data_IF_199122825575
#
_entry.id   IF_199122825575
#
_cell.length_a   1.000
_cell.length_b   1.000
_cell.length_c   1.000
_cell.angle_alpha   90.00
_cell.angle_beta   90.00
_cell.angle_gamma   90.00
#
_symmetry.space_group_name_H-M   'P 1'
#
loop_
_entity.id
_entity.type
_entity.pdbx_description
1 polymer ?
#
# COMPACT_ATOMS: atom_id res chain seq x y z
N UNK A 1 0.34 -1.10 -40.74
CA UNK A 1 -1.17 -1.04 -40.54
C UNK A 1 -0.95 -2.79 -39.69
N UNK A 2 -1.31 -2.91 -38.98
CA UNK A 2 -1.69 -4.30 -37.53
C UNK A 2 -1.05 -3.50 -36.70
N UNK A 3 -2.16 -3.21 -35.99
CA UNK A 3 -3.23 -3.75 -34.79
C UNK A 3 -2.85 -3.63 -33.63
N UNK A 4 -2.78 -2.32 -33.13
CA UNK A 4 -2.68 -1.87 -31.71
C UNK A 4 -3.56 -2.93 -30.73
N UNK A 5 -3.19 -3.73 -29.90
CA UNK A 5 -3.77 -4.53 -28.76
C UNK A 5 -3.77 -3.55 -27.65
N UNK A 6 -4.14 -2.32 -27.89
CA UNK A 6 -5.03 -2.06 -26.24
C UNK A 6 -5.70 -2.97 -25.57
N UNK A 7 -4.63 -3.76 -25.08
CA UNK A 7 -5.71 -4.57 -24.01
C UNK A 7 -6.61 -3.57 -22.56
N UNK A 8 -7.65 -3.28 -23.08
CA UNK A 8 -8.62 -2.68 -21.98
C UNK A 8 -8.42 -3.25 -21.00
N UNK A 9 -7.45 -3.04 -20.23
CA UNK A 9 -6.50 -3.51 -18.52
C UNK A 9 -8.47 -2.75 -17.79
N UNK A 10 -9.53 -3.75 -17.82
CA UNK A 10 -10.36 -3.64 -16.79
C UNK A 10 -10.27 -3.60 -15.47
N UNK A 11 -9.94 -2.73 -14.28
CA UNK A 11 -9.89 -2.68 -13.48
C UNK A 11 -9.84 -3.95 -12.45
N UNK A 12 -8.93 -5.43 -12.38
CA UNK A 12 -8.85 -6.22 -11.39
C UNK A 12 -8.17 -5.66 -9.87
N UNK A 13 -9.45 -5.21 -9.31
CA UNK A 13 -9.25 -5.28 -7.83
C UNK A 13 -7.55 -5.49 -7.03
N UNK A 14 -7.38 -4.20 -6.80
CA UNK A 14 -6.17 -4.41 -5.55
C UNK A 14 -6.52 -4.78 -4.34
N UNK A 15 -6.27 -5.88 -4.00
CA UNK A 15 -6.42 -7.19 -3.12
C UNK A 15 -5.78 -6.71 -1.80
N UNK A 16 -4.50 -6.03 -2.47
CA UNK A 16 -3.82 -5.79 -1.09
C UNK A 16 -3.91 -4.61 -0.20
N UNK A 17 -4.86 -3.72 -0.57
CA UNK A 17 -5.67 -2.90 -0.05
C UNK A 17 -5.70 -2.80 1.88
N UNK A 18 -5.89 -4.20 2.23
CA UNK A 18 -6.66 -4.52 3.56
C UNK A 18 -5.49 -4.81 4.65
N UNK A 19 -4.01 -4.98 3.43
CA UNK A 19 -2.50 -5.60 4.23
C UNK A 19 -2.13 -3.89 4.80
N UNK A 20 -2.06 -2.86 3.57
CA UNK A 20 -2.13 -1.35 3.98
C UNK A 20 -2.87 -0.91 4.95
N UNK A 21 -4.35 -1.20 5.17
CA UNK A 21 -4.90 -0.83 6.43
C UNK A 21 -4.59 -1.58 7.27
N UNK A 22 -4.22 -3.05 7.71
CA UNK A 22 -3.75 -3.85 8.81
C UNK A 22 -2.34 -2.83 9.19
N UNK A 23 -1.44 -2.71 8.43
CA UNK A 23 -1.01 -2.36 9.08
C UNK A 23 -0.29 -0.64 9.43
N UNK A 24 -1.50 -0.30 9.00
CA UNK A 24 -2.04 1.04 9.05
C UNK A 24 -2.60 1.20 10.72
N UNK A 25 -3.81 0.01 10.88
CA UNK A 25 -4.13 -0.06 12.26
C UNK A 25 -3.21 -0.45 13.39
N UNK A 26 -1.88 -1.24 13.05
CA UNK A 26 -0.98 -1.55 13.63
C UNK A 26 -0.19 -0.20 14.14
N UNK A 27 0.56 0.46 13.81
CA UNK A 27 0.72 1.97 13.31
C UNK A 27 0.40 2.89 14.60
N UNK A 28 -1.07 2.91 14.17
CA UNK A 28 -1.66 3.68 14.54
C UNK A 28 -2.49 3.49 16.39
N UNK A 29 -1.87 2.08 16.96
CA UNK A 29 -1.70 1.90 18.49
C UNK A 29 -0.36 1.90 19.10
N UNK A 30 0.57 2.35 18.38
CA UNK A 30 2.01 2.41 18.47
C UNK A 30 2.30 4.51 19.26
N UNK A 31 1.78 5.37 18.33
CA UNK A 31 1.78 6.15 18.50
C UNK A 31 0.28 7.42 18.80
N UNK A 32 0.59 8.46 19.39
CA UNK A 32 -0.71 9.07 19.52
C UNK A 32 -1.03 9.97 17.87
N UNK A 33 -2.05 9.69 17.67
CA UNK A 33 -2.44 10.43 16.31
C UNK A 33 -3.15 11.53 16.30
N UNK A 34 -3.65 12.50 15.67
CA UNK A 34 -4.31 13.51 16.16
C UNK A 34 -5.98 13.52 15.47
N UNK A 35 -5.70 12.08 14.65
CA UNK A 35 -7.32 11.45 14.28
C UNK A 35 -6.99 9.98 12.98
N UNK A 36 -7.14 9.32 13.58
CA UNK A 36 -6.94 7.69 13.33
C UNK A 36 -7.64 7.71 12.31
N UNK A 37 -9.11 7.97 11.71
CA UNK A 37 -9.44 7.81 10.12
C UNK A 37 -8.48 8.50 9.09
N UNK A 38 -8.12 9.51 9.64
CA UNK A 38 -7.53 10.25 8.67
C UNK A 38 -6.13 9.70 8.30
N UNK A 39 -5.42 8.93 9.56
CA UNK A 39 -4.47 8.10 9.36
C UNK A 39 -4.45 7.08 8.30
N UNK A 40 -5.75 6.13 8.78
CA UNK A 40 -6.02 4.95 7.84
C UNK A 40 -6.38 5.27 5.94
N UNK A 41 -6.96 6.12 6.25
CA UNK A 41 -7.56 6.51 4.84
C UNK A 41 -6.06 6.97 3.70
N UNK A 42 -5.17 7.87 5.01
CA UNK A 42 -4.00 7.64 4.15
C UNK A 42 -3.13 6.81 4.21
N UNK A 43 -2.99 5.82 5.01
CA UNK A 43 -2.35 4.62 4.61
C UNK A 43 -3.19 3.51 3.47
N UNK A 44 -3.89 3.56 2.81
CA UNK A 44 -4.91 3.29 1.57
C UNK A 44 -4.95 4.28 0.39
N UNK A 45 -4.96 5.49 0.66
CA UNK A 45 -4.93 6.44 -0.04
C UNK A 45 -4.27 6.17 -1.45
N UNK A 46 -2.94 6.48 -1.58
CA UNK A 46 -1.67 5.99 -2.55
C UNK A 46 -2.42 4.82 -3.94
N UNK A 47 -3.07 3.81 -3.06
CA UNK A 47 -4.18 3.03 -4.16
C UNK A 47 -5.32 3.10 -4.87
N UNK A 48 -5.65 4.53 -4.35
CA UNK A 48 -6.38 4.98 -5.03
C UNK A 48 -6.91 5.59 -6.48
N UNK A 49 -5.88 5.82 -6.95
CA UNK A 49 -5.73 6.36 -8.13
C UNK A 49 -6.68 6.41 -9.10
N UNK A 50 -7.18 7.26 -9.97
CA UNK A 50 -8.25 7.40 -10.95
C UNK A 50 -7.85 6.64 -12.37
N UNK A 51 -6.59 6.47 -12.40
CA UNK A 51 -6.18 6.75 -13.51
C UNK A 51 -5.12 5.70 -13.50
N UNK A 52 -4.36 4.46 -14.04
CA UNK A 52 -3.33 3.71 -13.47
C UNK A 52 -2.30 4.30 -14.31
N UNK A 53 -2.10 5.11 -15.30
CA UNK A 53 -1.26 6.40 -15.42
C UNK A 53 -0.29 7.36 -14.07
N UNK A 54 -1.94 7.23 -13.31
CA UNK A 54 -1.03 7.92 -12.36
C UNK A 54 -0.67 7.30 -10.98
N UNK A 55 -0.81 5.94 -11.66
CA UNK A 55 0.20 5.29 -10.12
C UNK A 55 1.56 5.58 -9.91
N UNK A 56 2.38 5.27 -10.63
CA UNK A 56 3.31 6.00 -10.40
C UNK A 56 3.90 7.22 -9.58
N UNK A 57 2.86 8.07 -9.98
CA UNK A 57 2.95 9.56 -9.30
C UNK A 57 2.52 9.32 -7.51
N UNK A 58 1.46 8.78 -7.92
CA UNK A 58 0.93 8.46 -6.06
C UNK A 58 1.87 7.44 -5.22
N UNK A 59 2.67 6.77 -5.99
CA UNK A 59 3.55 5.70 -5.24
C UNK A 59 5.12 6.46 -4.92
N UNK A 60 5.29 7.72 -5.67
CA UNK A 60 6.25 8.66 -5.58
C UNK A 60 7.65 7.83 -6.39
N UNK A 61 7.33 6.77 -7.58
CA UNK A 61 8.25 5.41 -7.97
C UNK A 61 9.22 6.40 -8.77
N UNK A 62 10.23 6.34 -8.63
CA UNK A 62 11.27 6.43 -9.43
C UNK A 62 11.97 5.42 -9.95
N UNK A 63 12.42 5.42 -11.43
CA UNK A 63 12.27 4.02 -12.22
C UNK A 63 13.59 4.52 -13.39
N UNK A 64 14.78 3.96 -13.38
CA UNK A 64 15.20 4.03 -13.80
C UNK A 64 15.46 2.30 -15.02
N UNK A 65 16.39 2.55 -15.99
CA UNK A 65 16.84 1.22 -16.81
C UNK A 65 17.22 0.14 -16.35
N UNK A 66 17.40 0.43 -14.76
CA UNK A 66 18.07 -1.06 -13.87
C UNK A 66 17.25 -0.83 -12.91
N UNK A 67 16.91 0.04 -12.30
CA UNK A 67 16.28 -0.47 -10.91
C UNK A 67 14.94 0.59 -10.23
N UNK A 68 14.31 0.18 -9.62
CA UNK A 68 13.15 1.08 -9.52
C UNK A 68 12.88 1.69 -7.75
N UNK A 69 12.43 2.53 -6.95
CA UNK A 69 12.03 2.56 -5.90
C UNK A 69 11.26 3.28 -5.50
N UNK A 70 10.21 3.53 -4.27
CA UNK A 70 9.47 4.43 -3.93
C UNK A 70 10.23 5.44 -3.09
N UNK A 71 10.19 7.13 -3.70
CA UNK A 71 10.77 7.76 -3.42
C UNK A 71 10.25 8.31 -1.92
N UNK A 72 9.74 7.74 -0.68
CA UNK A 72 9.01 8.40 0.69
C UNK A 72 9.78 9.41 1.05
N UNK A 73 10.86 9.64 0.87
CA UNK A 73 12.31 10.72 1.12
C UNK A 73 11.33 11.81 0.11
N UNK A 74 10.86 11.81 -0.83
CA UNK A 74 10.42 12.72 -1.80
C UNK A 74 9.34 13.36 -1.19
N UNK A 75 8.56 12.35 -0.87
CA UNK A 75 7.25 12.74 -0.16
C UNK A 75 6.95 13.29 1.36
N UNK A 76 8.01 13.18 1.66
CA UNK A 76 8.45 13.78 2.96
C UNK A 76 8.83 14.96 3.03
N UNK A 77 10.03 15.26 2.26
CA UNK A 77 10.27 16.68 1.85
C UNK A 77 9.28 17.52 1.10
N UNK A 78 8.19 16.95 0.50
CA UNK A 78 7.28 17.88 -0.04
C UNK A 78 5.63 18.41 0.61
N UNK A 79 5.48 17.32 1.70
CA UNK A 79 5.04 17.47 2.43
C UNK A 79 4.98 17.58 4.11
N UNK A 80 6.39 17.90 4.50
CA UNK A 80 7.02 17.67 5.92
C UNK A 80 6.03 18.42 6.62
N UNK A 81 5.68 19.85 6.48
CA UNK A 81 4.98 20.12 7.26
C UNK A 81 3.53 19.55 7.64
N UNK A 82 2.91 18.84 6.35
CA UNK A 82 1.72 18.55 6.61
C UNK A 82 1.77 17.16 7.19
N UNK A 83 2.88 16.21 7.43
CA UNK A 83 3.04 14.95 8.09
C UNK A 83 2.92 15.55 9.55
N UNK A 84 3.71 16.37 10.29
CA UNK A 84 3.37 16.73 11.56
C UNK A 84 2.06 17.63 11.87
N UNK A 85 1.18 18.34 11.09
CA UNK A 85 -0.01 18.40 11.58
C UNK A 85 -1.10 17.78 11.09
N UNK A 86 -1.04 16.86 10.08
CA UNK A 86 -2.62 15.86 9.69
C UNK A 86 -1.78 14.52 9.60
N UNK A 87 -2.79 13.82 10.04
CA UNK A 87 -2.53 11.99 10.74
C UNK A 87 -2.48 11.40 8.62
N UNK A 88 -3.49 12.19 8.19
CA UNK A 88 -3.49 11.68 6.39
C UNK A 88 -1.89 11.69 5.71
N UNK A 89 -1.49 12.68 5.83
CA UNK A 89 -0.19 13.15 5.23
C UNK A 89 0.92 11.65 5.62
N UNK A 90 1.23 11.19 7.11
CA UNK A 90 1.77 10.49 8.10
C UNK A 90 1.45 8.95 7.48
N UNK A 91 -0.21 9.14 7.43
CA UNK A 91 -0.53 7.70 7.19
C UNK A 91 -0.05 7.30 5.66
N UNK A 92 -0.04 8.41 4.47
CA UNK A 92 0.04 8.36 3.36
C UNK A 92 1.85 7.60 3.18
N UNK A 93 2.66 8.98 3.91
CA UNK A 93 4.13 8.32 4.06
C UNK A 93 4.01 6.80 4.44
N UNK A 94 3.52 6.69 5.72
CA UNK A 94 3.88 4.68 5.78
C UNK A 94 3.71 3.81 4.66
N UNK A 95 2.66 4.27 3.88
CA UNK A 95 2.27 3.35 3.09
C UNK A 95 3.36 3.38 1.98
N UNK A 96 4.03 4.57 1.84
CA UNK A 96 5.13 4.49 0.65
C UNK A 96 6.11 3.72 1.78
N UNK A 97 6.48 3.67 2.22
CA UNK A 97 7.72 2.99 3.80
C UNK A 97 7.45 1.55 3.22
N UNK A 98 5.91 0.97 3.94
CA UNK A 98 5.47 -0.40 3.64
C UNK A 98 5.66 -1.09 2.35
N UNK A 99 5.26 -0.42 1.38
CA UNK A 99 5.39 -0.55 -0.27
C UNK A 99 6.79 -1.33 -0.66
N UNK A 100 7.67 -0.34 0.16
CA UNK A 100 9.06 -0.61 -0.36
C UNK A 100 9.83 -2.03 0.47
N UNK A 101 9.41 -2.27 1.79
CA UNK A 101 9.29 -3.48 1.97
C UNK A 101 8.70 -4.35 1.48
N UNK A 102 7.94 -4.34 1.05
CA UNK A 102 7.25 -5.52 1.17
C UNK A 102 7.45 -5.83 -0.60
N UNK A 103 7.80 -4.88 -1.42
CA UNK A 103 8.79 -4.89 -2.44
C UNK A 103 9.93 -5.86 -2.01
N UNK A 104 10.81 -5.89 -1.07
CA UNK A 104 12.59 -6.20 -0.48
C UNK A 104 11.55 -7.70 0.12
N UNK A 105 10.94 -8.16 0.51
CA UNK A 105 10.20 -8.86 0.87
C UNK A 105 9.72 -9.87 0.08
N UNK A 106 8.71 -9.82 -1.18
CA UNK A 106 8.55 -10.22 -1.97
C UNK A 106 9.00 -10.95 -3.73
N UNK A 107 10.63 -9.74 -3.34
CA UNK A 107 11.50 -10.39 -4.46
C UNK A 107 12.72 -11.27 -3.41
N UNK A 108 12.45 -11.74 -2.50
CA UNK A 108 13.69 -12.75 -2.14
C UNK A 108 13.23 -13.93 -3.00
N UNK A 109 15.14 -14.26 -3.42
CA UNK A 109 14.88 -15.96 -3.97
C UNK A 109 14.02 -17.06 -3.43
N UNK A 110 13.44 -16.97 -2.23
CA UNK A 110 12.87 -17.90 -2.23
C UNK A 110 11.50 -17.92 -2.94
N UNK A 111 11.21 -16.69 -3.02
CA UNK A 111 9.52 -16.38 -3.40
C UNK A 111 8.83 -16.35 -5.12
N UNK A 112 8.38 -16.74 -5.61
CA UNK A 112 7.75 -17.29 -6.92
C UNK A 112 7.88 -15.95 -7.86
N UNK A 113 7.89 -15.57 -8.59
CA UNK A 113 7.29 -14.46 -9.90
C UNK A 113 6.14 -15.17 -10.41
N UNK A 114 5.38 -14.45 -10.22
CA UNK A 114 4.55 -14.42 -11.48
C UNK A 114 4.45 -14.14 -12.34
N UNK A 115 4.56 -15.27 -13.78
CA UNK A 115 4.74 -14.56 -15.15
C UNK A 115 3.77 -15.13 -16.41
N UNK A 116 2.56 -15.59 -16.23
CA UNK A 116 1.52 -15.89 -16.74
C UNK A 116 0.21 -15.24 -15.82
N UNK A 117 -0.92 -14.81 -17.09
CA UNK A 117 -2.02 -14.09 -16.89
C UNK A 117 -3.11 -15.00 -15.65
N UNK A 118 -2.67 -16.89 -16.17
CA UNK A 118 -3.21 -17.47 -14.53
C UNK A 118 -2.52 -17.38 -13.25
N UNK A 119 -1.43 -17.27 -13.13
CA UNK A 119 -0.50 -17.00 -12.03
C UNK A 119 -0.49 -15.38 -11.10
N UNK A 120 -1.12 -15.00 -12.16
CA UNK A 120 -1.58 -13.58 -11.75
C UNK A 120 -3.04 -13.50 -11.13
N UNK A 121 -3.56 -14.28 -12.05
CA UNK A 121 -4.98 -14.44 -11.69
C UNK A 121 -5.20 -15.18 -10.22
N UNK A 122 -4.40 -16.15 -9.80
CA UNK A 122 -4.06 -16.72 -8.73
C UNK A 122 -3.67 -16.34 -7.57
N UNK A 123 -2.19 -15.43 -7.84
CA UNK A 123 -1.88 -14.04 -6.59
C UNK A 123 -3.33 -13.22 -6.38
N UNK A 124 -4.32 -12.57 -7.17
CA UNK A 124 -5.47 -11.81 -7.11
C UNK A 124 -6.46 -12.90 -6.23
N UNK A 125 -6.93 -14.04 -6.30
CA UNK A 125 -7.43 -15.11 -5.14
C UNK A 125 -6.74 -15.23 -4.06
N UNK A 126 -5.03 -15.25 -3.79
CA UNK A 126 -4.10 -14.85 -2.54
C UNK A 126 -4.70 -14.06 -1.78
N UNK A 127 -5.24 -12.75 -2.48
CA UNK A 127 -5.30 -11.79 -1.50
C UNK A 127 -6.95 -11.71 -0.96
N UNK A 128 -7.71 -12.14 -2.00
CA UNK A 128 -9.22 -12.64 -1.48
C UNK A 128 -9.35 -13.70 -0.19
N UNK A 129 -8.32 -14.96 -0.31
CA UNK A 129 -8.00 -15.11 1.26
C UNK A 129 -7.76 -14.70 2.36
N UNK A 130 -6.48 -13.75 1.92
CA UNK A 130 -5.88 -13.54 3.06
C UNK A 130 -6.75 -12.28 3.72
N UNK A 131 -7.65 -11.55 2.48
CA UNK A 131 -8.54 -10.44 3.69
C UNK A 131 -9.76 -11.12 4.87
N UNK A 132 -10.27 -12.32 4.21
CA UNK A 132 -10.89 -13.46 5.16
C UNK A 132 -9.95 -13.82 6.57
N UNK A 133 -8.62 -13.69 5.84
CA UNK A 133 -7.75 -14.35 7.16
C UNK A 133 -7.45 -13.10 8.30
N UNK A 134 -7.21 -11.83 7.40
CA UNK A 134 -6.64 -10.69 8.27
C UNK A 134 -7.79 -10.01 8.92
N UNK A 135 -9.48 -10.77 8.94
CA UNK A 135 -10.32 -10.05 9.39
C UNK A 135 -10.33 -10.90 10.48
N UNK A 136 -10.36 -12.25 10.72
CA UNK A 136 -10.33 -13.26 11.64
C UNK A 136 -9.39 -13.31 12.54
N UNK A 137 -8.43 -13.15 12.23
CA UNK A 137 -6.90 -13.45 12.99
C UNK A 137 -6.66 -12.00 13.51
N UNK A 138 -6.62 -10.95 13.25
CA UNK A 138 -6.62 -9.44 13.45
C UNK A 138 -7.44 -8.55 14.12
N UNK A 139 -8.98 -9.40 13.89
CA UNK A 139 -10.23 -8.36 14.33
C UNK A 139 -10.13 -7.20 13.89
N UNK A 140 -9.76 -7.23 12.59
CA UNK A 140 -9.45 -5.56 11.86
C UNK A 140 -10.72 -5.18 11.78
N UNK A 141 -11.20 -4.29 12.18
CA UNK A 141 -12.58 -3.56 11.97
C UNK A 141 -12.53 -2.32 10.67
N UNK A 142 -13.45 -2.37 9.66
CA UNK A 142 -13.40 -0.98 8.49
C UNK A 142 -14.18 0.19 9.59
N UNK A 143 -13.09 1.14 10.20
CA UNK A 143 -13.69 2.08 10.42
C UNK A 143 -13.86 3.74 9.50
N UNK A 144 -13.59 3.40 7.90
CA UNK A 144 -13.65 4.34 6.93
C UNK A 144 -15.35 4.45 5.93
N UNK A 145 -15.75 3.57 7.12
CA UNK A 145 -17.35 4.38 6.63
C UNK A 145 -17.94 5.79 5.85
N UNK A 146 -17.14 6.61 6.26
CA UNK A 146 -17.97 8.08 6.24
C UNK A 146 -17.25 8.37 5.47
N UNK A 147 -17.84 9.81 4.55
CA UNK A 147 -17.42 10.80 3.25
C UNK A 147 -16.07 11.51 3.99
N UNK A 148 -14.89 11.29 3.94
CA UNK A 148 -13.79 12.07 4.42
C UNK A 148 -13.59 13.02 3.42
N UNK A 149 -13.56 14.88 3.40
CA UNK A 149 -13.84 15.64 2.51
C UNK A 149 -12.00 15.99 2.12
N UNK A 150 -11.95 15.51 1.10
CA UNK A 150 -10.31 15.68 0.84
C UNK A 150 -10.15 17.09 -0.25
N UNK A 151 -11.43 17.62 -0.57
CA UNK A 151 -11.04 18.78 -1.61
C UNK A 151 -10.03 19.68 -1.89
N UNK A 152 -9.80 20.35 -0.40
CA UNK A 152 -8.74 21.20 0.03
C UNK A 152 -7.74 20.44 0.21
N UNK A 153 -7.57 19.01 0.28
CA UNK A 153 -6.22 18.83 0.38
C UNK A 153 -4.91 19.20 -0.58
N UNK A 154 -3.88 19.41 0.24
CA UNK A 154 -2.82 19.32 -0.88
C UNK A 154 -2.11 17.95 -1.58
N UNK A 155 -2.37 16.89 -0.58
CA UNK A 155 -2.28 16.05 -1.26
C UNK A 155 -3.22 15.67 -2.99
N UNK A 156 -4.26 16.03 -3.13
CA UNK A 156 -5.25 16.10 -4.27
C UNK A 156 -3.97 16.49 -5.66
N UNK A 157 -3.06 17.64 -5.25
CA UNK A 157 -2.27 17.99 -5.90
C UNK A 157 -1.42 16.84 -6.63
N UNK A 158 -1.48 15.65 -6.47
CA UNK A 158 -0.50 14.41 -7.00
C UNK A 158 -1.07 13.71 -7.68
N UNK A 159 -2.68 13.61 -7.95
CA UNK A 159 -3.10 12.82 -9.12
C UNK A 159 -4.87 13.16 -8.67
N UNK A 160 -5.48 12.70 -9.39
CA UNK A 160 -7.08 12.21 -9.43
C UNK A 160 -6.71 11.02 -8.18
N UNK A 161 -8.09 10.99 -7.41
CA UNK A 161 -7.91 10.00 -6.63
C UNK A 161 -9.58 9.39 -6.80
N UNK A 162 -10.24 8.23 -6.94
CA UNK A 162 -11.70 7.72 -7.12
C UNK A 162 -12.01 7.47 -5.75
N UNK A 163 -11.84 7.88 -4.64
CA UNK A 163 -11.94 7.70 -3.17
C UNK A 163 -13.49 7.19 -2.73
N UNK A 164 -14.45 7.57 -3.21
CA UNK A 164 -15.82 7.19 -3.09
C UNK A 164 -15.73 5.52 -3.88
N UNK A 165 -15.45 5.61 -4.65
CA UNK A 165 -15.75 4.06 -4.92
C UNK A 165 -14.50 2.96 -4.19
N UNK A 166 -13.15 3.35 -3.92
CA UNK A 166 -11.90 2.91 -3.58
C UNK A 166 -12.81 2.32 -2.73
N UNK A 167 -13.07 3.08 -1.50
CA UNK A 167 -13.92 2.85 -0.14
C UNK A 167 -15.20 2.20 0.10
N UNK A 168 -15.92 1.89 -0.98
CA UNK A 168 -17.06 1.02 -1.54
C UNK A 168 -16.34 -0.30 -1.85
N UNK A 169 -15.28 -0.58 -2.61
CA UNK A 169 -14.70 -1.96 -2.80
C UNK A 169 -13.88 -2.48 -1.74
N UNK A 170 -13.05 -1.42 -0.96
CA UNK A 170 -13.00 -1.46 0.75
C UNK A 170 -13.58 -2.50 1.38
N UNK A 171 -15.21 -2.16 1.59
CA UNK A 171 -15.88 -2.49 2.15
C UNK A 171 -15.92 -3.73 2.30
N UNK A 172 -15.65 -4.30 0.94
CA UNK A 172 -16.26 -5.43 0.21
C UNK A 172 -15.29 -6.29 0.79
N UNK A 173 -14.13 -6.03 0.95
CA UNK A 173 -12.99 -6.85 1.66
C UNK A 173 -13.10 -7.17 2.65
N UNK A 174 -14.05 -6.58 3.91
CA UNK A 174 -13.77 -6.86 5.20
C UNK A 174 -14.97 -8.14 5.34
N UNK A 175 -15.95 -8.28 4.17
CA UNK A 175 -17.10 -10.00 4.15
C UNK A 175 -16.71 -10.21 3.19
N UNK A 176 -15.22 -10.32 2.61
CA UNK A 176 -15.01 -11.47 1.83
C UNK A 176 -14.44 -12.78 3.05
N UNK A 177 -15.56 -13.74 2.09
CA UNK A 177 -15.45 -15.19 2.45
C UNK A 177 -14.76 -16.13 1.90
N UNK A 178 -14.02 -15.83 1.16
CA UNK A 178 -13.38 -16.47 -0.27
C UNK A 178 -11.89 -17.33 0.44
N UNK A 179 -12.41 -18.73 0.40
CA UNK A 179 -11.63 -20.09 1.02
C UNK A 179 -10.52 -20.52 0.35
N UNK A 180 -10.29 -21.26 0.31
CA UNK A 180 -8.80 -22.10 0.01
C UNK A 180 -7.43 -21.75 -0.14
N UNK A 181 -6.39 -22.37 -1.00
CA UNK A 181 -5.14 -22.37 -0.34
C UNK A 181 -4.50 -21.40 -1.17
N UNK A 182 -3.94 -20.68 -0.34
CA UNK A 182 -2.97 -19.60 -1.17
C UNK A 182 -1.80 -20.49 -1.89
N UNK A 183 -1.12 -19.70 -2.79
CA UNK A 183 -0.14 -20.02 -3.53
C UNK A 183 1.30 -19.48 -3.25
N UNK A 184 1.13 -17.48 -3.89
CA UNK A 184 2.13 -17.17 -4.32
C UNK A 184 2.24 -16.10 -3.23
N UNK A 185 1.55 -15.66 -2.51
CA UNK A 185 1.40 -14.79 -1.33
C UNK A 185 0.47 -15.63 0.00
N UNK A 186 0.91 -16.79 0.80
CA UNK A 186 0.23 -16.86 2.03
C UNK A 186 0.14 -15.99 3.65
N UNK A 187 -0.94 -17.07 3.98
CA UNK A 187 -1.27 -15.99 5.40
C UNK A 187 0.40 -16.39 6.25
N UNK A 188 0.99 -17.34 6.22
CA UNK A 188 2.26 -17.45 6.76
C UNK A 188 3.47 -16.33 5.98
N UNK A 189 3.58 -15.77 4.58
CA UNK A 189 4.17 -15.25 4.21
C UNK A 189 3.80 -13.43 4.82
N UNK A 190 2.35 -13.46 4.80
CA UNK A 190 2.00 -11.61 5.29
C UNK A 190 2.10 -12.48 7.16
N UNK A 191 2.36 -13.03 7.64
CA UNK A 191 2.94 -13.34 9.44
C UNK A 191 4.21 -12.80 9.92
N UNK A 192 5.05 -13.81 8.68
CA UNK A 192 6.15 -13.57 8.72
C UNK A 192 6.82 -11.81 7.96
N UNK A 193 6.16 -11.36 7.10
CA UNK A 193 6.21 -9.83 6.70
C UNK A 193 5.89 -9.06 8.04
N UNK A 194 5.16 -9.26 8.69
CA UNK A 194 4.75 -8.56 9.76
C UNK A 194 5.69 -8.31 10.39
N UNK A 195 5.97 -9.91 11.38
CA UNK A 195 7.19 -10.03 12.29
C UNK A 195 8.22 -9.91 11.79
N UNK A 196 8.97 -9.63 10.58
CA UNK A 196 10.11 -9.21 10.17
C UNK A 196 10.09 -7.62 10.27
N UNK A 197 9.13 -7.15 9.51
CA UNK A 197 9.25 -5.41 9.07
C UNK A 197 8.66 -4.55 9.98
N UNK A 198 7.51 -5.30 10.31
CA UNK A 198 6.46 -3.76 11.23
C UNK A 198 7.76 -3.26 12.62
N UNK A 199 8.63 -3.75 12.79
CA UNK A 199 9.32 -3.37 14.25
C UNK A 199 10.32 -2.23 13.12
N UNK A 200 10.42 -2.49 11.88
CA UNK A 200 11.71 -1.68 11.53
C UNK A 200 10.75 -0.37 10.84
N UNK A 201 9.23 -0.54 10.40
CA UNK A 201 8.92 0.64 10.43
C UNK A 201 7.78 1.45 11.73
N UNK A 202 7.90 0.63 12.38
CA UNK A 202 7.83 1.65 13.84
C UNK A 202 8.90 2.24 14.21
N UNK A 203 9.86 1.69 14.10
CA UNK A 203 11.19 2.68 14.56
C UNK A 203 11.00 4.03 13.41
N UNK A 204 11.01 4.14 12.22
CA UNK A 204 11.02 5.17 11.06
C UNK A 204 9.80 5.78 11.74
N UNK A 205 8.32 5.31 11.91
CA UNK A 205 7.61 5.85 12.79
C UNK A 205 7.62 6.82 13.60
N UNK A 206 8.16 5.75 14.63
CA UNK A 206 8.78 7.01 15.64
C UNK A 206 9.66 8.29 15.61
N UNK A 207 10.42 7.68 15.02
CA UNK A 207 12.13 8.77 14.04
C UNK A 207 10.94 10.28 13.39
N UNK A 208 10.01 10.06 12.73
CA UNK A 208 9.42 11.05 11.98
C UNK A 208 8.55 11.57 12.65
N UNK A 209 7.86 11.09 13.82
CA UNK A 209 7.05 11.97 15.04
C UNK A 209 8.27 13.04 15.64
N UNK A 210 9.22 12.79 15.87
CA UNK A 210 10.47 13.93 16.06
C UNK A 210 10.96 14.54 14.66
N UNK A 211 10.61 14.28 13.86
CA UNK A 211 11.13 15.47 12.82
C UNK A 211 12.57 14.46 11.67
N UNK A 212 12.53 13.22 12.29
CA UNK A 212 13.52 12.32 11.65
C UNK A 212 13.53 11.49 10.65
N UNK A 213 14.46 10.90 10.22
CA UNK A 213 14.15 9.69 9.24
C UNK A 213 15.39 8.66 9.97
N UNK A 214 15.31 7.87 9.63
CA UNK A 214 16.38 6.97 9.76
C UNK A 214 16.01 5.64 8.59
N UNK A 215 15.42 5.73 7.64
CA UNK A 215 15.71 5.35 6.32
C UNK A 215 15.62 6.07 6.03
N UNK A 216 16.45 5.87 3.82
CA UNK A 216 16.58 6.24 3.02
C UNK A 216 15.99 5.35 1.39
N UNK A 217 14.98 6.05 1.07
CA UNK A 217 14.38 5.07 0.18
C UNK A 217 15.48 4.59 -1.15
N UNK A 218 16.25 5.30 -1.62
CA UNK A 218 17.38 4.68 -2.28
C UNK A 218 18.11 3.49 -1.79
N UNK A 219 18.25 3.46 -0.62
CA UNK A 219 19.00 1.97 -0.37
C UNK A 219 18.13 0.78 -0.37
N UNK A 220 16.78 0.73 -0.37
CA UNK A 220 16.06 -0.39 -1.32
C UNK A 220 15.14 -0.24 -2.37
N UNK A 221 16.39 0.12 -3.20
CA UNK A 221 16.25 -0.62 -4.65
C UNK A 221 15.78 -1.62 -5.09
N UNK A 222 15.12 -1.84 -6.02
CA UNK A 222 15.23 -3.03 -6.60
C UNK A 222 15.65 -3.81 -8.29
N UNK A 223 15.99 -4.49 -8.26
CA UNK A 223 16.19 -5.32 -10.14
C UNK A 223 14.83 -5.09 -10.93
N UNK A 224 15.03 -4.30 -12.30
CA UNK A 224 13.95 -4.47 -13.07
C UNK A 224 14.30 -6.05 -13.31
N UNK A 225 13.12 -6.83 -13.12
CA UNK A 225 12.65 -8.01 -14.32
C UNK A 225 12.97 -7.97 -15.57
N UNK A 226 14.29 -8.52 -16.36
CA UNK A 226 14.11 -8.22 -17.93
C UNK A 226 12.84 -9.04 -18.23
N UNK A 227 12.16 -7.66 -19.18
CA UNK A 227 11.22 -7.73 -19.84
C UNK A 227 11.40 -8.77 -20.58
#
# INVERSE_FOLDING_TARGET
MIGGYQVQYKEKKMAQRLIHYLLGEIFSEEIELKNKKRFLLGSIMPDAYMNLKDRDKTHFANRTEETTYFDFNLFREKFDRQINEDSLYLGYYMHLVEDVFYRQFIHRDEFRITKSQKEISMLHNDYHILNSYIVSKFNCQNILQEKINLDSEKIMEIAEFRIEGFLKDFAGDFSDKTQGETVFITENMLDQFIEEYVPVMLEELRAVKKDKSILVAKDYKWKRGKK
#
